data_IF_691139447965
#
_entry.id   IF_691139447965
#
_cell.length_a   1.000
_cell.length_b   1.000
_cell.length_c   1.000
_cell.angle_alpha   90.00
_cell.angle_beta   90.00
_cell.angle_gamma   90.00
#
_symmetry.space_group_name_H-M   'P 1'
#
loop_
_entity.id
_entity.type
_entity.pdbx_description
1 polymer ?
#
# COMPACT_ATOMS: atom_id res chain seq x y z
N UNK A 1 -10.80 10.01 -23.20
CA UNK A 1 -11.94 9.69 -22.91
C UNK A 1 -12.03 9.10 -21.16
N UNK A 2 -12.88 9.96 -20.30
CA UNK A 2 -12.87 8.69 -19.03
C UNK A 2 -13.17 7.79 -19.90
N UNK A 3 -13.65 6.64 -18.96
CA UNK A 3 -14.25 5.26 -18.92
C UNK A 3 -15.91 5.49 -18.60
N UNK A 4 -16.76 5.15 -19.84
CA UNK A 4 -17.93 5.16 -19.91
C UNK A 4 -18.86 4.81 -18.51
N UNK A 5 -18.70 3.43 -18.02
CA UNK A 5 -19.10 2.86 -17.08
C UNK A 5 -17.84 2.26 -15.93
N UNK A 6 -18.06 1.76 -15.24
CA UNK A 6 -17.25 0.67 -13.86
C UNK A 6 -17.12 -0.66 -15.03
N UNK A 7 -17.88 -1.21 -15.25
CA UNK A 7 -17.64 -2.21 -16.14
C UNK A 7 -16.66 -2.02 -17.39
N UNK A 8 -16.67 -0.54 -17.91
CA UNK A 8 -15.84 -0.16 -19.13
C UNK A 8 -14.73 -0.15 -18.56
N UNK A 9 -14.60 0.36 -16.96
CA UNK A 9 -12.99 0.73 -16.22
C UNK A 9 -12.62 -0.75 -16.11
N UNK A 10 -13.29 -1.74 -15.50
CA UNK A 10 -13.01 -3.56 -15.53
C UNK A 10 -12.94 -4.10 -16.29
N UNK A 11 -12.62 -3.85 -17.60
CA UNK A 11 -12.58 -4.25 -18.93
C UNK A 11 -10.92 -3.77 -19.28
N UNK A 12 -11.12 -2.54 -19.37
CA UNK A 12 -10.08 -1.88 -19.82
C UNK A 12 -8.75 -2.30 -19.11
N UNK A 13 -9.18 -2.09 -17.51
CA UNK A 13 -8.12 -2.45 -16.62
C UNK A 13 -7.39 -3.67 -16.83
N UNK A 14 -8.50 -4.99 -17.02
CA UNK A 14 -8.02 -6.37 -17.04
C UNK A 14 -7.45 -5.91 -18.26
N UNK A 15 -7.43 -5.78 -19.24
CA UNK A 15 -6.80 -5.44 -20.80
C UNK A 15 -5.61 -4.94 -20.34
N UNK A 16 -5.53 -4.19 -20.02
CA UNK A 16 -3.95 -3.17 -19.86
C UNK A 16 -3.22 -4.36 -18.74
N UNK A 17 -3.49 -4.67 -17.69
CA UNK A 17 -2.89 -6.04 -16.56
C UNK A 17 -2.26 -7.12 -17.51
N UNK A 18 -2.82 -7.26 -18.63
CA UNK A 18 -2.44 -8.57 -19.29
C UNK A 18 -1.71 -7.96 -20.20
N UNK A 19 -1.54 -7.11 -20.97
CA UNK A 19 -1.07 -6.35 -21.41
C UNK A 19 0.39 -6.35 -21.30
N UNK A 20 0.60 -5.74 -19.80
CA UNK A 20 1.64 -5.41 -18.82
C UNK A 20 2.35 -6.69 -18.71
N UNK A 21 1.38 -8.09 -18.32
CA UNK A 21 1.81 -9.06 -17.54
C UNK A 21 2.85 -10.26 -19.43
N UNK A 22 2.44 -9.58 -20.16
CA UNK A 22 3.29 -10.00 -21.14
C UNK A 22 4.92 -9.49 -21.31
N UNK A 23 5.41 -8.20 -21.26
CA UNK A 23 6.25 -8.28 -21.57
C UNK A 23 7.25 -7.42 -19.64
N UNK A 24 6.43 -7.93 -18.29
CA UNK A 24 6.62 -7.79 -17.30
C UNK A 24 7.25 -9.20 -16.70
N UNK A 25 8.15 -9.67 -15.72
CA UNK A 25 8.43 -10.68 -15.00
C UNK A 25 7.28 -10.76 -14.09
N UNK A 26 6.09 -9.80 -13.57
CA UNK A 26 5.27 -10.47 -12.65
C UNK A 26 4.03 -11.01 -13.75
N UNK A 27 3.38 -11.89 -12.72
CA UNK A 27 2.46 -12.13 -12.59
C UNK A 27 1.15 -10.98 -13.27
N UNK A 28 -0.28 -11.46 -13.66
CA UNK A 28 -1.18 -10.24 -13.48
C UNK A 28 -1.97 -10.17 -12.68
N UNK A 29 -1.81 -11.10 -11.62
CA UNK A 29 -2.34 -11.15 -10.39
C UNK A 29 -1.81 -9.80 -9.60
N UNK A 30 -0.14 -10.70 -9.20
CA UNK A 30 0.66 -9.61 -8.67
C UNK A 30 0.29 -7.88 -9.23
N UNK A 31 0.30 -7.76 -10.53
CA UNK A 31 -0.06 -6.15 -11.05
C UNK A 31 -0.79 -5.88 -10.36
N UNK A 32 -2.41 -7.09 -10.89
CA UNK A 32 -3.53 -6.21 -9.84
C UNK A 32 -3.74 -6.27 -8.73
N UNK A 33 -2.90 -6.61 -7.79
CA UNK A 33 -2.55 -6.74 -6.46
C UNK A 33 -1.71 -5.00 -6.28
N UNK A 34 -0.68 -4.83 -6.66
CA UNK A 34 -0.02 -3.30 -7.18
C UNK A 34 -0.81 -2.67 -7.14
N UNK A 35 -1.40 -2.50 -8.16
CA UNK A 35 -2.51 -1.37 -9.30
C UNK A 35 -3.74 -1.55 -7.52
N UNK A 36 -4.26 -2.06 -6.74
CA UNK A 36 -5.01 -2.18 -6.15
C UNK A 36 -4.52 -0.88 -5.37
N UNK A 37 -3.26 -1.54 -4.50
CA UNK A 37 -2.55 -0.66 -3.32
C UNK A 37 -2.23 0.61 -3.80
N UNK A 38 -1.99 1.09 -5.30
CA UNK A 38 -1.87 2.07 -5.91
C UNK A 38 -3.18 2.86 -6.15
N UNK A 39 -3.62 2.79 -6.19
CA UNK A 39 -5.28 3.55 -6.47
C UNK A 39 -5.94 3.50 -4.95
N UNK A 40 -6.04 2.71 -4.16
CA UNK A 40 -6.23 2.95 -2.19
C UNK A 40 -5.25 3.79 -1.97
N UNK A 41 -3.85 3.71 -2.03
CA UNK A 41 -2.88 4.79 -1.28
C UNK A 41 -3.52 6.26 -1.91
N UNK A 42 -3.86 6.36 -3.28
CA UNK A 42 -4.01 7.48 -4.31
C UNK A 42 -5.15 8.39 -3.06
N UNK A 43 -6.46 7.20 -3.17
CA UNK A 43 -7.36 7.69 -2.01
C UNK A 43 -7.08 8.28 -0.71
N UNK A 44 -6.23 7.63 -0.22
CA UNK A 44 -5.66 7.66 1.24
C UNK A 44 -5.35 9.02 1.37
N UNK A 45 -4.03 9.08 0.52
CA UNK A 45 -3.08 10.38 0.68
C UNK A 45 -3.97 11.56 -0.38
N UNK A 46 -5.14 11.79 -0.48
CA UNK A 46 -6.05 12.56 -0.96
C UNK A 46 -7.13 12.50 0.00
N UNK A 47 -6.97 12.30 0.97
CA UNK A 47 -7.99 12.47 1.70
C UNK A 47 -7.82 13.78 2.93
N UNK A 48 -8.92 14.43 3.77
CA UNK A 48 -8.46 15.18 4.44
C UNK A 48 -7.64 15.00 5.65
N UNK A 49 -7.18 13.75 5.99
CA UNK A 49 -6.11 12.94 6.88
C UNK A 49 -5.29 12.80 6.50
N UNK A 50 -4.91 12.88 5.16
CA UNK A 50 -3.83 12.63 4.23
C UNK A 50 -2.21 13.47 5.19
N UNK A 51 -2.14 14.44 5.88
CA UNK A 51 -1.15 14.76 6.91
C UNK A 51 -0.98 13.87 7.70
N UNK A 52 -1.98 12.78 8.02
CA UNK A 52 -1.72 11.89 9.38
C UNK A 52 -1.05 10.20 8.62
N UNK A 53 -1.14 10.11 7.72
CA UNK A 53 -0.61 9.01 7.23
C UNK A 53 0.79 8.94 6.61
N UNK A 54 1.74 8.08 6.89
CA UNK A 54 2.86 7.65 6.42
C UNK A 54 2.93 6.41 5.65
N UNK A 55 3.70 6.26 4.48
CA UNK A 55 4.07 4.88 4.33
C UNK A 55 5.46 4.74 5.02
N UNK A 56 5.73 3.82 5.05
CA UNK A 56 6.74 3.00 5.99
C UNK A 56 6.93 1.45 5.66
N UNK A 57 8.29 0.87 6.10
CA UNK A 57 8.37 -0.68 5.84
C UNK A 57 8.97 -0.49 4.23
N UNK A 58 8.68 -2.01 3.66
CA UNK A 58 8.94 -2.68 2.65
C UNK A 58 7.92 -1.73 1.29
N UNK A 59 6.73 -1.20 1.09
CA UNK A 59 6.08 -0.92 0.59
C UNK A 59 6.80 0.64 0.26
N UNK A 60 7.47 1.56 1.24
CA UNK A 60 8.38 2.80 0.86
C UNK A 60 9.32 2.42 0.05
N UNK A 61 10.11 1.39 0.31
CA UNK A 61 11.36 1.16 -0.24
C UNK A 61 10.80 0.79 -1.78
N UNK A 62 9.58 0.47 -1.84
CA UNK A 62 9.16 0.76 -3.49
C UNK A 62 9.21 1.49 -4.30
N UNK A 63 8.59 3.09 -3.74
CA UNK A 63 8.56 4.23 -4.15
C UNK A 63 10.05 5.13 -4.79
N UNK A 64 11.31 4.12 -3.30
CA UNK A 64 12.38 4.75 -3.55
C UNK A 64 13.03 4.33 -4.73
N UNK A 65 13.01 2.71 -4.77
CA UNK A 65 13.41 2.10 -5.88
C UNK A 65 12.86 1.27 -7.20
N UNK A 66 12.30 1.99 -7.61
CA UNK A 66 10.64 1.42 -8.67
C UNK A 66 11.30 0.27 -9.36
N UNK A 67 13.02 0.17 -10.00
CA UNK A 67 13.20 -0.59 -11.11
C UNK A 67 13.63 -1.98 -10.27
N UNK A 68 14.19 -1.86 -9.15
CA UNK A 68 15.04 -2.91 -8.13
C UNK A 68 13.71 -3.46 -7.31
N UNK A 69 13.05 -2.89 -6.64
CA UNK A 69 11.89 -3.57 -5.87
C UNK A 69 11.32 -4.22 -6.51
N UNK A 70 10.33 -5.84 -6.11
CA UNK A 70 9.74 -6.22 -6.54
C UNK A 70 7.94 -5.81 -5.97
N UNK A 71 7.64 -6.00 -6.88
CA UNK A 71 6.26 -5.46 -6.18
C UNK A 71 5.70 -5.78 -5.14
N UNK A 72 5.19 -5.51 -4.27
CA UNK A 72 4.89 -5.61 -3.21
C UNK A 72 3.06 -5.91 -3.01
N UNK A 73 2.59 -7.01 -2.11
CA UNK A 73 0.87 -6.49 -1.94
C UNK A 73 0.37 -6.37 -1.07
N UNK A 74 1.97 -6.00 -0.19
CA UNK A 74 1.23 -5.18 1.37
C UNK A 74 1.61 -3.96 1.22
N UNK A 75 1.24 -3.14 2.35
CA UNK A 75 1.03 -1.81 2.75
C UNK A 75 1.16 -1.66 3.91
N UNK A 76 2.75 -1.23 4.27
CA UNK A 76 3.33 -0.96 5.35
C UNK A 76 2.53 0.74 6.19
N UNK A 77 1.50 1.34 6.62
CA UNK A 77 0.92 2.40 7.07
C UNK A 77 1.18 2.33 8.38
N UNK A 78 1.83 3.78 8.84
CA UNK A 78 2.15 4.18 9.81
C UNK A 78 0.68 5.39 10.13
N UNK A 79 0.24 6.18 11.89
CA UNK A 79 -0.39 6.65 11.53
C UNK A 79 -0.44 7.75 13.18
N UNK A 80 -0.64 8.61 12.91
CA UNK A 80 -0.53 9.98 14.13
C UNK A 80 -1.96 9.34 15.15
N UNK A 81 -3.20 9.44 14.28
CA UNK A 81 -4.27 8.79 14.32
C UNK A 81 -4.27 7.68 15.82
N UNK A 82 -5.44 7.31 17.06
CA UNK A 82 -5.88 6.65 16.97
C UNK A 82 -6.62 5.92 16.43
N UNK A 83 -6.83 4.40 17.24
CA UNK A 83 -7.31 2.89 16.49
C UNK A 83 -9.34 3.77 15.92
N UNK A 84 -9.52 4.79 16.47
CA UNK A 84 -11.17 4.94 16.31
C UNK A 84 -10.84 5.86 15.05
N UNK A 85 -10.05 6.77 14.93
CA UNK A 85 -9.90 7.99 13.91
C UNK A 85 -9.30 7.29 12.81
N UNK A 86 -8.18 6.55 12.90
CA UNK A 86 -7.40 5.28 11.90
C UNK A 86 -8.94 4.75 10.91
N UNK A 87 -9.58 4.15 12.02
CA UNK A 87 -10.16 3.44 10.97
C UNK A 87 -11.93 4.75 10.49
N UNK A 88 -11.94 5.33 11.13
CA UNK A 88 -13.04 6.48 10.43
C UNK A 88 -12.61 6.69 9.04
N UNK A 89 -10.99 7.42 9.17
CA UNK A 89 -9.98 7.74 7.56
C UNK A 89 -10.19 6.83 7.02
N UNK A 90 -9.63 5.23 7.03
CA UNK A 90 -10.09 4.43 6.33
C UNK A 90 -11.27 3.90 5.51
N UNK A 91 -12.09 4.13 6.12
CA UNK A 91 -13.61 4.49 5.74
C UNK A 91 -14.10 5.40 4.61
N UNK A 92 -12.98 6.61 4.87
CA UNK A 92 -13.54 7.47 3.99
C UNK A 92 -12.59 7.43 2.56
N UNK A 93 -11.50 6.58 2.69
CA UNK A 93 -10.75 6.61 1.35
C UNK A 93 -11.21 5.26 0.66
N UNK A 94 -11.71 4.41 1.61
CA UNK A 94 -12.36 3.17 0.65
C UNK A 94 -13.74 3.68 -0.42
N UNK A 95 -14.26 4.90 -0.12
CA UNK A 95 -15.38 5.21 -0.87
C UNK A 95 -14.33 5.75 -2.16
N UNK A 96 -15.44 5.82 -3.55
CA UNK A 96 -14.65 6.29 -4.62
C UNK A 96 -15.03 7.65 -4.60
N UNK A 97 -14.71 8.57 -4.80
CA UNK A 97 -14.47 10.14 -5.36
C UNK A 97 -14.76 10.35 -6.90
N UNK A 98 -15.38 11.69 -6.82
CA UNK A 98 -14.89 12.20 -8.33
C UNK A 98 -13.80 11.69 -8.85
N UNK A 99 -14.35 11.37 -10.23
CA UNK A 99 -13.07 10.74 -11.04
C UNK A 99 -12.43 9.05 -10.36
N UNK A 100 -12.69 8.53 -9.54
CA UNK A 100 -12.72 7.46 -8.98
C UNK A 100 -13.70 6.19 -9.56
N UNK A 101 -12.79 5.02 -9.98
CA UNK A 101 -14.06 3.50 -10.12
C UNK A 101 -13.88 2.95 -9.17
N UNK A 102 -14.77 2.32 -9.12
CA UNK A 102 -15.26 1.34 -7.92
C UNK A 102 -14.94 1.60 -6.33
N UNK A 103 -14.81 0.48 -5.27
CA UNK A 103 -14.71 0.74 -4.32
C UNK A 103 -14.11 0.05 -3.50
N UNK A 104 -13.63 -0.16 -1.73
CA UNK A 104 -12.68 -0.56 -1.20
C UNK A 104 -13.42 -1.42 -0.09
N UNK A 105 -13.58 -2.83 0.08
CA UNK A 105 -13.65 -3.48 1.34
C UNK A 105 -12.81 -3.44 1.98
N UNK A 106 -12.69 -3.08 3.42
CA UNK A 106 -11.57 -2.88 4.44
C UNK A 106 -11.99 -3.55 5.58
N UNK A 107 -10.99 -4.48 5.92
CA UNK A 107 -10.56 -5.24 7.13
C UNK A 107 -10.02 -4.79 7.73
N UNK A 108 -9.98 -4.80 9.10
CA UNK A 108 -8.66 -4.33 10.02
C UNK A 108 -8.74 -5.51 11.67
N UNK A 109 -7.76 -5.85 11.91
CA UNK A 109 -8.16 -6.57 13.25
C UNK A 109 -6.96 -6.48 13.94
N UNK A 110 -6.86 -6.00 15.49
CA UNK A 110 -5.56 -5.34 16.15
C UNK A 110 -4.68 -6.70 16.34
N UNK A 111 -3.68 -6.41 16.30
CA UNK A 111 -2.76 -7.66 16.54
C UNK A 111 -2.42 -7.73 17.84
N UNK A 112 -1.76 -8.51 18.16
CA UNK A 112 -0.84 -8.98 19.70
C UNK A 112 -0.45 -7.80 20.25
N UNK A 113 0.25 -7.09 19.52
CA UNK A 113 1.27 -5.44 19.96
C UNK A 113 0.11 -4.53 20.16
N UNK A 114 0.15 -4.49 21.29
CA UNK A 114 -0.74 -2.79 21.29
C UNK A 114 -0.52 -1.71 19.91
N UNK A 115 -1.50 -1.12 19.17
CA UNK A 115 -0.96 0.03 18.73
C UNK A 115 -1.20 -0.69 17.02
N UNK A 116 -0.54 -1.92 16.92
CA UNK A 116 -0.45 -2.41 15.57
C UNK A 116 -1.71 -3.29 15.09
N UNK A 117 -2.24 -3.02 14.00
CA UNK A 117 -3.06 -3.99 13.32
C UNK A 117 -2.99 -4.68 11.67
N UNK A 118 -3.51 -5.99 11.75
CA UNK A 118 -3.04 -6.11 10.52
C UNK A 118 -4.19 -5.87 9.57
N UNK A 119 -4.87 -5.38 8.13
CA UNK A 119 -5.73 -5.64 7.85
C UNK A 119 -5.63 -6.36 6.14
N UNK A 120 -6.69 -6.34 5.69
CA UNK A 120 -6.95 -6.63 4.22
C UNK A 120 -7.23 -5.80 3.26
N UNK A 121 -7.60 -5.50 1.93
CA UNK A 121 -7.80 -4.58 1.30
C UNK A 121 -8.83 -5.33 0.23
N UNK A 122 -10.06 -5.49 0.32
CA UNK A 122 -10.58 -5.99 -1.31
C UNK A 122 -11.16 -4.69 -2.01
N UNK A 123 -10.50 -4.97 -3.39
CA UNK A 123 -10.52 -4.04 -4.43
C UNK A 123 -12.34 -4.77 -5.27
N UNK A 124 -13.21 -3.54 -5.19
CA UNK A 124 -14.59 -4.26 -6.19
C UNK A 124 -14.45 -2.67 -7.02
N UNK A 125 -15.25 -3.67 -8.25
CA UNK A 125 -15.22 -2.69 -9.70
C UNK A 125 -16.49 -3.28 -10.45
N UNK A 126 -17.39 -2.56 -10.47
CA UNK A 126 -19.28 -2.99 -10.76
C UNK A 126 -19.30 -3.77 -10.06
N UNK A 127 -19.26 -3.39 -8.69
CA UNK A 127 -19.78 -4.77 -7.83
C UNK A 127 -19.36 -6.02 -7.80
N UNK A 128 -18.85 -6.24 -8.47
CA UNK A 128 -17.51 -7.71 -8.44
C UNK A 128 -16.29 -7.22 -7.97
N UNK A 129 -15.72 -8.02 -6.98
CA UNK A 129 -13.75 -8.40 -6.49
C UNK A 129 -13.25 -8.53 -7.64
N UNK A 130 -12.18 -7.43 -7.93
CA UNK A 130 -11.20 -7.30 -9.10
C UNK A 130 -9.96 -8.15 -8.56
N UNK A 131 -9.48 -7.30 -6.94
CA UNK A 131 -7.87 -7.90 -6.62
C UNK A 131 -8.26 -7.99 -5.41
N UNK A 132 -7.60 -8.32 -4.23
CA UNK A 132 -7.29 -8.18 -2.84
C UNK A 132 -5.89 -7.74 -3.16
N UNK A 133 -5.28 -7.32 -1.39
CA UNK A 133 -3.57 -6.76 -0.88
C UNK A 133 -4.11 -6.62 0.51
N UNK A 134 -2.83 -6.91 1.34
CA UNK A 134 -3.13 -6.41 2.82
C UNK A 134 -2.29 -5.43 2.96
N UNK A 135 -2.87 -4.94 4.55
CA UNK A 135 -2.32 -3.53 5.12
C UNK A 135 -1.85 -4.03 6.73
N UNK A 136 -0.92 -3.73 6.78
CA UNK A 136 0.10 -3.57 8.15
C UNK A 136 -0.01 -2.01 8.40
N UNK A 137 -0.72 -2.52 9.75
CA UNK A 137 -1.01 -0.70 10.01
C UNK A 137 -0.24 -0.60 11.59
N UNK A 138 -0.06 0.62 11.41
CA UNK A 138 0.50 0.95 13.28
C UNK A 138 0.00 2.74 13.40
N UNK A 139 -0.74 2.40 14.54
CA UNK A 139 -1.18 3.71 14.99
C UNK A 139 -0.41 4.50 16.35
N UNK A 140 -0.31 5.66 16.83
CA UNK A 140 0.35 6.85 17.85
C UNK A 140 1.77 6.88 17.45
N UNK A 141 2.14 6.25 15.93
CA UNK A 141 3.22 6.01 16.01
C UNK A 141 4.10 7.57 15.64
N UNK A 142 4.87 8.32 16.07
CA UNK A 142 5.51 9.75 16.12
C UNK A 142 6.51 9.00 15.21
N UNK A 143 7.09 9.64 13.88
CA UNK A 143 8.30 9.60 13.07
C UNK A 143 9.44 10.75 14.16
N UNK A 144 10.81 9.64 14.46
CA UNK A 144 12.14 10.06 15.04
C UNK A 144 12.84 11.85 13.96
N UNK A 145 12.56 11.22 13.03
CA UNK A 145 12.70 11.98 11.56
C UNK A 145 11.57 12.90 10.95
N UNK A 146 11.51 14.27 10.57
CA UNK A 146 10.92 14.61 9.62
C UNK A 146 10.63 13.45 8.53
N UNK A 147 9.17 13.23 8.26
CA UNK A 147 8.72 12.71 6.72
C UNK A 147 9.59 12.96 5.32
N UNK A 148 9.76 12.33 4.94
CA UNK A 148 10.10 12.28 3.54
C UNK A 148 8.95 12.31 2.53
N UNK A 149 8.86 13.22 1.27
CA UNK A 149 7.74 13.25 0.36
C UNK A 149 8.24 13.12 -0.94
N UNK A 150 7.07 12.24 -1.41
CA UNK A 150 7.44 11.85 -2.92
C UNK A 150 6.24 11.62 -3.94
N UNK A 151 6.52 11.93 -5.02
CA UNK A 151 5.38 11.77 -6.14
C UNK A 151 5.85 10.65 -6.89
N UNK A 152 5.09 9.63 -6.68
CA UNK A 152 5.31 8.47 -7.01
C UNK A 152 4.82 8.25 -8.93
N UNK A 153 5.72 7.56 -9.53
CA UNK A 153 5.20 6.83 -10.76
C UNK A 153 4.21 5.68 -10.72
N UNK A 154 3.26 5.84 -11.10
CA UNK A 154 2.37 4.52 -11.20
C UNK A 154 3.05 3.30 -11.73
N UNK A 155 2.56 2.64 -10.84
CA UNK A 155 3.00 1.08 -11.50
C UNK A 155 2.28 0.56 -13.22
N UNK A 156 0.93 1.05 -13.00
CA UNK A 156 0.22 1.09 -14.10
C UNK A 156 -0.47 2.35 -14.93
N UNK A 157 -0.06 3.39 -15.46
CA UNK A 157 -0.14 4.30 -15.89
C UNK A 157 -1.72 4.02 -16.60
N UNK A 158 -2.62 4.93 -16.02
CA UNK A 158 -4.21 5.11 -16.04
C UNK A 158 -4.46 6.37 -16.47
N UNK A 159 -4.26 6.70 -17.68
CA UNK A 159 -4.38 7.96 -17.95
C UNK A 159 -5.79 8.66 -17.85
N UNK A 160 -6.64 7.66 -17.52
CA UNK A 160 -7.95 8.09 -17.08
C UNK A 160 -8.38 9.07 -16.06
N UNK A 161 -7.35 8.94 -14.89
CA UNK A 161 -7.20 8.73 -13.63
C UNK A 161 -6.27 10.24 -13.40
N UNK A 162 -6.75 10.64 -12.14
CA UNK A 162 -5.88 11.46 -11.26
C UNK A 162 -4.43 11.11 -11.43
N UNK A 163 -3.40 11.61 -11.80
CA UNK A 163 -2.12 11.60 -11.28
C UNK A 163 -1.56 11.21 -9.57
N UNK A 164 -1.23 10.50 -8.79
CA UNK A 164 -0.80 10.15 -7.53
C UNK A 164 -0.34 11.23 -7.02
N UNK A 165 -0.82 11.48 -5.71
CA UNK A 165 -0.45 12.48 -4.96
C UNK A 165 0.52 12.33 -4.84
N UNK A 166 1.43 13.79 -3.57
CA UNK A 166 2.29 13.47 -3.00
C UNK A 166 2.45 12.38 -1.70
N UNK A 167 3.20 11.49 -1.78
CA UNK A 167 3.08 10.69 -0.41
C UNK A 167 4.20 10.95 0.83
N UNK A 168 3.44 10.90 1.53
CA UNK A 168 4.46 11.37 2.93
C UNK A 168 5.12 9.73 3.32
N UNK A 169 6.40 9.47 3.70
CA UNK A 169 7.13 8.28 3.69
C UNK A 169 7.85 8.50 4.82
N UNK A 170 8.09 7.07 5.22
CA UNK A 170 9.05 6.91 6.57
C UNK A 170 10.29 7.79 6.28
N UNK A 171 11.09 8.42 6.79
CA UNK A 171 12.87 8.93 6.62
C UNK A 171 13.83 7.79 6.25
N UNK A 172 14.47 7.82 5.13
CA UNK A 172 15.26 6.44 4.78
C UNK A 172 15.90 6.13 6.57
N UNK A 173 16.86 6.79 6.44
CA UNK A 173 17.57 6.28 7.94
C UNK A 173 16.50 5.94 9.28
N UNK A 174 16.04 6.52 9.22
CA UNK A 174 14.78 5.78 10.04
C UNK A 174 13.96 4.30 10.35
N UNK A 175 13.61 4.31 8.70
CA UNK A 175 13.12 2.68 8.17
C UNK A 175 14.47 1.91 8.10
N UNK A 176 15.62 2.12 7.87
CA UNK A 176 17.06 1.37 7.91
C UNK A 176 17.21 1.11 9.30
N UNK A 177 16.58 2.36 10.85
CA UNK A 177 17.04 1.77 11.88
C UNK A 177 16.23 0.94 12.50
N UNK A 178 14.60 0.99 12.12
CA UNK A 178 13.81 -0.07 12.62
C UNK A 178 14.11 -1.34 11.81
N UNK A 179 14.63 -1.28 10.51
CA UNK A 179 14.69 -2.91 10.41
C UNK A 179 15.89 -3.55 10.71
N UNK A 180 17.24 -2.54 11.18
CA UNK A 180 18.39 -2.77 12.40
C UNK A 180 17.79 -3.72 13.66
N UNK A 181 16.80 -2.68 14.45
CA UNK A 181 16.03 -3.18 15.78
C UNK A 181 15.37 -4.52 14.82
N UNK A 182 14.75 -4.16 14.19
CA UNK A 182 13.88 -5.57 13.80
C UNK A 182 14.49 -7.11 13.99
N UNK A 183 15.47 -6.82 13.41
CA UNK A 183 17.20 -7.74 12.80
C UNK A 183 17.28 -9.06 14.59
N UNK A 184 17.79 -7.74 16.06
CA UNK A 184 17.92 -7.94 16.75
C UNK A 184 17.32 -7.99 17.63
N UNK A 185 15.78 -8.16 17.73
CA UNK A 185 14.76 -8.25 18.54
C UNK A 185 14.54 -9.91 17.97
N UNK A 186 14.76 -9.81 16.92
CA UNK A 186 14.37 -11.48 16.36
C UNK A 186 15.14 -12.77 16.75
N UNK A 187 16.59 -11.92 17.07
CA UNK A 187 17.84 -12.56 17.92
C UNK A 187 17.52 -13.17 18.97
N UNK A 188 16.97 -12.07 19.93
CA UNK A 188 16.94 -11.88 21.29
C UNK A 188 16.30 -13.22 22.01
N UNK A 189 14.92 -13.80 21.41
CA UNK A 189 14.55 -14.70 21.92
C UNK A 189 14.40 -16.09 21.98
N UNK A 190 15.75 -16.78 22.53
CA UNK A 190 16.29 -17.78 22.34
C UNK A 190 17.14 -18.38 21.58
N UNK A 191 18.28 -19.16 21.11
CA UNK A 191 19.17 -19.48 20.35
C UNK A 191 17.91 -20.83 19.89
N UNK A 192 18.18 -21.58 19.12
CA UNK A 192 17.20 -22.19 17.96
C UNK A 192 16.01 -22.13 17.59
N UNK A 193 15.83 -20.96 16.31
CA UNK A 193 15.64 -21.48 15.39
C UNK A 193 15.71 -20.43 14.25
N UNK A 194 16.48 -20.32 13.27
CA UNK A 194 16.66 -19.56 12.25
C UNK A 194 15.35 -20.11 11.32
N UNK A 195 14.66 -19.06 11.12
CA UNK A 195 13.58 -18.54 10.02
C UNK A 195 14.45 -18.18 8.99
N UNK A 196 14.86 -19.14 7.44
CA UNK A 196 15.21 -17.91 6.93
C UNK A 196 13.99 -17.68 5.98
N UNK A 197 13.78 -16.38 6.27
CA UNK A 197 13.62 -15.64 4.57
C UNK A 197 14.74 -15.06 4.29
N UNK A 198 14.98 -16.05 2.99
CA UNK A 198 16.33 -15.57 2.04
C UNK A 198 16.01 -14.40 1.35
N UNK A 199 16.93 -12.95 2.02
CA UNK A 199 16.90 -11.87 0.84
C UNK A 199 17.85 -12.54 -0.43
N UNK A 200 17.45 -12.79 -1.51
CA UNK A 200 17.53 -13.08 -2.58
C UNK A 200 18.76 -12.23 -2.86
N UNK A 201 19.63 -11.83 -2.78
CA UNK A 201 20.48 -10.95 -3.54
C UNK A 201 21.15 -11.71 -4.30
N UNK A 202 20.64 -12.09 -5.75
CA UNK A 202 21.21 -11.88 -7.20
C UNK A 202 20.39 -10.44 -8.46
#
# INVERSE_FOLDING_TARGET
MPYASEEAFRAGLKARLSAEARTSRFSRDELAQTVTLQLFLARLFRSPDADQWILTGGSALQFRAPTQARPTADADLATRLDAEHMQHSLRQAARPGPGDFGEFDITITPTRSPGLFAGRIRYNIAGQRFSDATLDLSTHREMLLPPETISPRPVLALDELDPMPVIWMQAAAEAVADKVAALYELTGTHGDTLDPRPLRLT
#
